data_IF_016848354130
#
_entry.id   IF_016848354130
#
_cell.length_a   1.000
_cell.length_b   1.000
_cell.length_c   1.000
_cell.angle_alpha   90.00
_cell.angle_beta   90.00
_cell.angle_gamma   90.00
#
_symmetry.space_group_name_H-M   'P 1'
#
loop_
_entity.id
_entity.type
_entity.pdbx_description
1 polymer ?
#
# COMPACT_ATOMS: atom_id res chain seq x y z
N UNK A 1 -9.46 4.47 12.57
CA UNK A 1 -9.61 3.02 12.95
C UNK A 1 -8.60 2.36 13.89
N UNK A 2 -9.54 1.26 14.61
CA UNK A 2 -8.74 0.29 15.36
C UNK A 2 -9.53 -0.50 14.34
N UNK A 3 -8.04 -1.36 13.48
CA UNK A 3 -8.29 -2.21 12.92
C UNK A 3 -9.81 -3.47 13.62
N UNK A 4 -9.25 -3.41 14.74
CA UNK A 4 -10.05 -4.66 15.58
C UNK A 4 -11.50 -4.26 16.56
N UNK A 5 -12.46 -2.97 16.08
CA UNK A 5 -13.01 -2.88 16.78
C UNK A 5 -14.58 -4.07 16.30
N UNK A 6 -14.36 -5.00 16.48
CA UNK A 6 -15.56 -6.06 15.43
C UNK A 6 -16.20 -6.28 14.30
N UNK A 7 -15.74 -5.32 13.21
CA UNK A 7 -16.38 -5.07 11.78
C UNK A 7 -15.72 -6.64 10.96
N UNK A 8 -16.43 -7.67 10.90
CA UNK A 8 -15.86 -8.43 10.59
C UNK A 8 -15.33 -8.39 8.98
N UNK A 9 -14.77 -7.45 8.60
CA UNK A 9 -14.76 -7.34 7.24
C UNK A 9 -13.04 -6.45 7.20
N UNK A 10 -11.91 -6.43 8.19
CA UNK A 10 -10.83 -5.87 8.08
C UNK A 10 -10.26 -6.55 8.42
N UNK A 11 -9.37 -7.96 8.13
CA UNK A 11 -8.35 -8.45 8.21
C UNK A 11 -6.98 -7.78 7.63
N UNK A 12 -5.93 -7.48 7.99
CA UNK A 12 -4.62 -6.31 7.80
C UNK A 12 -4.41 -7.27 6.47
N UNK A 13 -4.67 -8.53 6.05
CA UNK A 13 -4.34 -8.93 4.53
C UNK A 13 -4.37 -7.89 3.20
N UNK A 14 -6.00 -7.85 3.65
CA UNK A 14 -7.06 -6.75 2.65
C UNK A 14 -6.61 -5.51 2.66
N UNK A 15 -6.43 -4.72 3.86
CA UNK A 15 -6.14 -3.39 3.64
C UNK A 15 -4.90 -3.06 3.40
N UNK A 16 -3.57 -3.79 4.00
CA UNK A 16 -2.00 -3.92 3.56
C UNK A 16 -2.46 -4.28 1.87
N UNK A 17 -2.94 -4.96 1.14
CA UNK A 17 -3.15 -5.22 -0.16
C UNK A 17 -3.24 -3.81 -0.99
N UNK A 18 -4.87 -3.68 -0.38
CA UNK A 18 -5.49 -2.21 -1.05
C UNK A 18 -3.96 -1.24 -0.88
N UNK A 19 -3.81 -0.71 0.10
CA UNK A 19 -2.71 0.32 -0.19
C UNK A 19 -1.31 0.03 -0.72
N UNK A 20 -1.15 -1.31 -0.75
CA UNK A 20 -0.28 -1.51 -1.77
C UNK A 20 -0.42 -1.54 -3.40
N UNK A 21 -1.43 -2.13 -3.77
CA UNK A 21 -2.34 -1.80 -5.04
C UNK A 21 -2.43 0.24 -5.38
N UNK A 22 -2.85 0.75 -4.01
CA UNK A 22 -2.56 2.22 -4.62
C UNK A 22 -1.05 2.80 -4.44
N UNK A 23 0.04 2.25 -3.87
CA UNK A 23 1.29 2.78 -4.03
C UNK A 23 1.74 2.42 -5.50
N UNK A 24 1.03 0.80 -5.59
CA UNK A 24 1.71 1.02 -7.41
C UNK A 24 1.18 1.59 -8.29
N UNK A 25 -0.02 2.00 -8.01
CA UNK A 25 -0.88 3.06 -9.18
C UNK A 25 0.04 4.44 -8.74
N UNK A 26 0.13 4.92 -8.25
CA UNK A 26 0.93 5.98 -7.65
C UNK A 26 2.47 6.23 -7.84
N UNK A 27 2.78 4.61 -8.38
CA UNK A 27 4.42 4.71 -8.67
C UNK A 27 5.49 5.04 -7.68
N UNK A 28 5.02 4.80 -6.44
CA UNK A 28 6.43 4.83 -5.71
C UNK A 28 6.51 3.87 -5.60
N UNK A 29 7.95 4.33 -5.12
CA UNK A 29 9.26 3.50 -4.17
C UNK A 29 9.87 4.03 -2.72
N UNK A 30 10.28 3.06 -1.94
CA UNK A 30 11.10 3.94 -1.02
C UNK A 30 9.59 4.02 0.10
N UNK A 31 8.82 3.20 0.51
CA UNK A 31 7.74 3.64 1.00
C UNK A 31 8.01 3.43 2.35
N UNK A 32 6.83 4.22 3.44
CA UNK A 32 6.58 4.24 4.77
C UNK A 32 5.61 4.34 4.65
N UNK A 33 4.85 3.38 5.71
CA UNK A 33 3.30 3.39 6.18
C UNK A 33 3.18 3.37 7.49
N UNK A 34 2.35 4.31 8.15
CA UNK A 34 2.39 4.67 9.34
C UNK A 34 0.68 4.16 9.68
N UNK A 35 0.22 3.90 10.86
CA UNK A 35 -1.09 3.55 11.26
C UNK A 35 -0.90 4.76 12.25
N UNK A 36 -2.25 5.83 11.99
CA UNK A 36 -2.36 6.48 12.66
C UNK A 36 -3.97 6.55 13.22
N UNK A 37 -4.46 7.15 14.23
CA UNK A 37 -6.04 7.33 14.80
C UNK A 37 -6.79 8.00 13.68
N UNK A 38 -7.85 6.86 12.69
CA UNK A 38 -8.33 7.41 11.62
C UNK A 38 -7.76 7.30 10.18
N UNK A 39 -6.59 6.23 10.12
CA UNK A 39 -5.91 5.97 9.43
C UNK A 39 -4.73 5.27 9.03
N UNK A 40 -4.29 6.01 7.84
CA UNK A 40 -2.64 5.58 7.68
C UNK A 40 -1.97 7.23 7.10
N UNK A 41 -0.82 7.28 7.20
CA UNK A 41 0.08 8.29 6.21
C UNK A 41 0.77 6.80 5.55
N UNK A 42 0.40 7.17 3.90
CA UNK A 42 1.50 6.97 3.13
C UNK A 42 2.27 7.63 2.39
N UNK A 43 3.88 7.83 2.47
CA UNK A 43 4.88 8.51 2.55
C UNK A 43 6.10 7.66 0.94
N UNK A 44 6.51 8.03 0.20
CA UNK A 44 7.16 7.28 -0.84
C UNK A 44 7.94 8.32 -1.90
N UNK A 45 8.56 8.02 -2.46
CA UNK A 45 9.17 8.72 -3.75
C UNK A 45 8.66 8.64 -4.87
N UNK A 46 8.04 8.74 -5.85
CA UNK A 46 7.15 8.87 -6.72
C UNK A 46 8.27 8.72 -8.03
N UNK A 47 8.04 7.64 -8.70
CA UNK A 47 8.64 7.85 -10.27
C UNK A 47 7.93 8.55 -11.72
N UNK A 48 8.91 9.48 -11.88
CA UNK A 48 8.54 10.47 -13.13
C UNK A 48 7.68 9.67 -14.09
N UNK A 49 6.43 10.27 -14.86
CA UNK A 49 5.93 9.47 -15.66
C UNK A 49 7.07 8.93 -16.95
N UNK A 50 6.90 8.27 -17.95
CA UNK A 50 7.27 7.78 -18.63
C UNK A 50 7.39 8.50 -19.66
N UNK A 51 7.82 9.48 -20.28
CA UNK A 51 7.86 10.29 -21.49
C UNK A 51 8.79 11.85 -21.40
N UNK A 52 8.65 12.07 -19.65
CA UNK A 52 9.52 13.22 -19.13
C UNK A 52 10.61 13.50 -19.08
N UNK A 53 11.75 12.16 -20.20
CA UNK A 53 12.87 12.34 -19.71
C UNK A 53 13.94 13.05 -20.64
N UNK A 54 13.40 14.26 -20.55
CA UNK A 54 14.45 15.56 -21.09
C UNK A 54 15.30 15.99 -19.96
N UNK A 55 16.49 15.50 -20.37
CA UNK A 55 17.74 16.14 -20.27
C UNK A 55 18.07 16.90 -18.82
N UNK A 56 17.10 17.10 -17.47
CA UNK A 56 17.08 16.86 -16.43
C UNK A 56 16.96 16.00 -16.04
N UNK A 57 17.93 15.66 -14.60
CA UNK A 57 17.99 13.98 -14.05
C UNK A 57 16.53 13.79 -13.91
N UNK A 58 16.21 12.24 -13.80
CA UNK A 58 14.35 12.80 -13.42
C UNK A 58 13.95 12.43 -11.98
N UNK A 59 14.01 13.83 -11.29
CA UNK A 59 14.20 13.87 -10.20
C UNK A 59 12.61 13.15 -9.11
N UNK A 60 13.50 12.20 -8.52
CA UNK A 60 11.73 11.59 -7.41
C UNK A 60 11.60 12.79 -6.53
N UNK A 61 10.02 12.82 -6.43
CA UNK A 61 9.60 13.79 -5.91
C UNK A 61 9.03 12.39 -4.48
N UNK A 62 9.08 13.06 -3.43
CA UNK A 62 8.58 12.73 -2.19
C UNK A 62 7.45 13.29 -2.39
N UNK A 63 6.20 12.12 -2.34
CA UNK A 63 4.60 12.07 -1.96
C UNK A 63 4.43 11.39 -0.79
N UNK A 64 3.12 12.65 0.11
CA UNK A 64 2.89 11.84 1.07
C UNK A 64 0.92 12.29 1.00
N UNK A 65 0.88 10.50 1.58
CA UNK A 65 -0.74 10.45 0.75
C UNK A 65 -1.19 10.13 2.45
N UNK A 66 -2.35 11.05 2.85
CA UNK A 66 -3.26 10.34 4.02
C UNK A 66 -4.39 9.81 3.57
N UNK A 67 -4.72 8.64 4.25
CA UNK A 67 -5.53 7.81 3.66
C UNK A 67 -6.21 7.46 4.99
N UNK A 68 -7.13 7.87 5.37
CA UNK A 68 -8.50 8.00 6.12
C UNK A 68 -9.20 6.48 5.76
N UNK A 69 -9.78 6.67 7.08
CA UNK A 69 -10.88 5.13 7.59
C UNK A 69 -11.56 4.94 6.37
N UNK A 70 -12.67 6.22 6.04
CA UNK A 70 -12.97 6.29 4.75
C UNK A 70 -12.28 5.78 2.97
N UNK A 71 -11.22 6.40 2.76
CA UNK A 71 -10.58 5.86 1.71
C UNK A 71 -10.14 4.73 1.55
N UNK A 72 -9.64 4.12 2.93
CA UNK A 72 -8.83 2.56 2.80
C UNK A 72 -10.11 2.00 2.69
N UNK A 73 -11.62 2.29 3.07
CA UNK A 73 -13.19 1.44 3.03
C UNK A 73 -13.10 0.99 0.96
N UNK A 74 -12.86 2.55 0.47
CA UNK A 74 -13.10 2.86 -0.76
C UNK A 74 -12.17 2.02 -1.44
N UNK A 75 -10.67 1.85 -1.12
CA UNK A 75 -9.52 1.21 -1.64
C UNK A 75 -10.00 -0.12 -1.71
N UNK A 76 -10.68 -0.75 -0.72
CA UNK A 76 -10.97 -2.11 -0.53
C UNK A 76 -12.42 -2.67 -1.44
N UNK A 77 -13.63 -1.46 -1.52
CA UNK A 77 -14.26 -1.64 -2.54
C UNK A 77 -13.93 -1.95 -4.33
N UNK A 78 -12.98 -1.07 -4.37
CA UNK A 78 -12.31 -0.94 -5.52
C UNK A 78 -11.76 -2.36 -5.90
N UNK A 79 -10.94 -2.56 -4.89
CA UNK A 79 -10.38 -4.05 -4.74
C UNK A 79 -10.73 -4.85 -5.11
N UNK A 80 -12.04 -5.27 -4.64
CA UNK A 80 -12.81 -6.16 -5.02
C UNK A 80 -13.76 -6.06 -6.22
N UNK A 81 -14.24 -5.03 -6.38
CA UNK A 81 -15.21 -4.37 -7.81
C UNK A 81 -13.63 -5.20 -8.86
N UNK A 82 -12.45 -5.04 -8.60
CA UNK A 82 -11.50 -5.74 -9.61
C UNK A 82 -11.01 -6.53 -9.57
N UNK A 83 -11.55 -7.92 -8.38
CA UNK A 83 -10.99 -8.59 -8.67
C UNK A 83 -11.72 -9.48 -9.72
N UNK A 84 -10.04 -10.49 -10.62
CA UNK A 84 -10.09 -11.39 -11.72
C UNK A 84 -10.76 -10.53 -12.68
N UNK A 85 -10.32 -9.39 -12.69
CA UNK A 85 -10.22 -8.05 -14.18
C UNK A 85 -8.63 -8.19 -14.50
N UNK A 86 -7.77 -8.62 -13.60
CA UNK A 86 -6.40 -8.83 -13.63
C UNK A 86 -6.05 -9.20 -15.08
N UNK A 87 -5.08 -8.76 -16.18
CA UNK A 87 -4.61 -9.66 -17.14
C UNK A 87 -3.53 -10.59 -17.45
N UNK A 88 -2.87 -9.98 -15.90
CA UNK A 88 -1.31 -10.84 -15.56
C UNK A 88 -0.94 -11.48 -14.40
N UNK A 89 -1.21 -12.97 -14.30
CA UNK A 89 -0.92 -13.23 -13.08
C UNK A 89 0.38 -13.11 -12.28
N UNK A 90 1.65 -12.03 -12.96
CA UNK A 90 3.14 -12.23 -11.86
C UNK A 90 3.22 -10.49 -12.29
N UNK A 91 3.85 -10.56 -11.17
CA UNK A 91 4.34 -8.54 -10.89
C UNK A 91 5.19 -8.88 -12.37
N UNK A 92 4.91 -7.72 -13.08
CA UNK A 92 5.93 -6.79 -14.11
C UNK A 92 7.23 -6.32 -13.08
N UNK A 93 8.76 -6.15 -13.64
CA UNK A 93 9.56 -5.78 -13.40
C UNK A 93 9.16 -4.02 -13.30
N UNK A 94 8.14 -3.96 -14.01
CA UNK A 94 8.14 -2.45 -14.45
C UNK A 94 7.42 -1.76 -13.08
N UNK A 95 7.19 -2.12 -11.80
CA UNK A 95 6.08 -1.33 -10.92
C UNK A 95 4.84 -1.88 -10.87
N UNK A 96 4.03 -2.53 -11.45
CA UNK A 96 2.78 -3.51 -11.52
C UNK A 96 2.27 -4.06 -10.65
N UNK A 97 2.13 -3.93 -9.59
CA UNK A 97 1.85 -4.63 -8.04
C UNK A 97 2.91 -5.50 -7.35
N UNK A 98 3.92 -4.46 -7.27
CA UNK A 98 5.06 -5.16 -6.37
C UNK A 98 4.67 -4.92 -4.70
N UNK A 99 4.05 -3.76 -4.46
CA UNK A 99 3.45 -3.36 -3.65
C UNK A 99 2.60 -3.89 -2.57
N UNK A 100 1.38 -4.33 -3.41
CA UNK A 100 -0.13 -5.09 -3.59
C UNK A 100 0.63 -6.50 -3.04
N UNK A 101 1.49 -6.98 -3.73
CA UNK A 101 2.22 -8.30 -3.66
C UNK A 101 3.06 -8.67 -2.04
N UNK A 102 3.80 -7.33 -2.13
CA UNK A 102 4.08 -7.63 -0.76
C UNK A 102 3.43 -7.34 0.74
N UNK A 103 2.92 -6.63 0.44
CA UNK A 103 1.79 -5.93 1.27
C UNK A 103 0.70 -6.92 2.20
N UNK A 104 0.27 -7.82 0.80
CA UNK A 104 -0.39 -8.19 1.08
C UNK A 104 0.24 -10.09 1.55
N UNK A 105 1.13 -10.11 1.63
CA UNK A 105 1.98 -11.43 2.40
C UNK A 105 2.01 -10.60 3.65
N UNK A 106 2.59 -9.39 3.77
CA UNK A 106 2.65 -8.93 5.36
C UNK A 106 1.28 -9.48 6.14
N UNK A 107 0.57 -8.51 5.83
CA UNK A 107 -1.15 -8.67 6.16
C UNK A 107 -1.33 -10.01 6.42
N UNK A 108 -1.21 -10.93 5.64
CA UNK A 108 -1.69 -12.32 6.36
C UNK A 108 -0.52 -13.05 7.02
N UNK A 109 0.40 -12.50 6.64
CA UNK A 109 1.24 -12.47 8.25
C UNK A 109 0.84 -12.60 9.55
N UNK A 110 0.39 -11.06 9.63
CA UNK A 110 -0.14 -10.28 10.72
C UNK A 110 -1.45 -10.89 11.35
N UNK A 111 -2.41 -11.16 10.52
CA UNK A 111 -3.58 -11.97 10.55
C UNK A 111 -3.36 -13.08 11.12
N UNK A 112 -2.29 -14.03 10.91
CA UNK A 112 -2.09 -15.45 11.55
C UNK A 112 -1.45 -15.42 12.74
N UNK A 113 -1.15 -14.08 13.01
CA UNK A 113 -0.09 -13.89 14.47
C UNK A 113 -1.66 -13.20 15.21
N UNK A 114 -2.32 -13.10 14.71
CA UNK A 114 -3.41 -11.99 15.95
C UNK A 114 -2.73 -11.39 17.18
N UNK A 115 -1.91 -10.39 16.34
CA UNK A 115 -1.69 -9.54 17.50
C UNK A 115 -2.50 -8.53 17.79
N UNK A 116 -2.65 -8.25 19.27
CA UNK A 116 -3.57 -7.50 20.36
C UNK A 116 -3.35 -5.98 19.70
N UNK A 117 -1.79 -5.85 19.10
CA UNK A 117 -1.30 -4.64 19.05
C UNK A 117 -0.25 -4.60 17.56
N UNK A 118 -0.43 -3.95 16.66
CA UNK A 118 0.74 -3.99 15.76
C UNK A 118 1.62 -2.92 16.00
N UNK A 119 2.88 -2.49 15.44
CA UNK A 119 3.81 -1.24 15.55
C UNK A 119 4.41 -1.60 14.22
N UNK A 120 5.01 -1.13 13.38
CA UNK A 120 5.87 -0.60 12.05
C UNK A 120 6.62 0.22 12.86
N UNK A 121 8.22 -0.34 12.92
CA UNK A 121 9.33 0.84 13.13
C UNK A 121 10.12 0.96 11.65
N UNK A 122 10.27 1.99 11.56
CA UNK A 122 11.53 2.03 10.46
C UNK A 122 12.83 1.64 11.12
N UNK A 123 13.99 0.39 11.02
CA UNK A 123 14.60 0.04 11.01
C UNK A 123 15.90 1.18 10.52
N UNK A 124 16.90 1.66 11.46
CA UNK A 124 18.00 2.36 10.55
C UNK A 124 18.88 1.05 10.27
N UNK A 125 19.39 1.41 9.04
CA UNK A 125 19.63 0.14 8.31
C UNK A 125 20.50 -0.59 8.90
N UNK A 126 20.58 -1.80 8.36
CA UNK A 126 21.80 -3.30 8.60
C UNK A 126 22.63 -2.99 7.45
#
# INVERSE_FOLDING_TARGET
MRIYDGSPRQDWEDVLRAVGAFADRERLKEILLLELEGGFVLQGLALPESGQWSESGGQLAARTYELTDEQVAQLLDDATANRGTAAEPHPHVEIANFYENALRVLGGWIDAQRPRTVFFFEQEGA
#
